data_IF_918405798200
#
_entry.id   IF_918405798200
#
_cell.length_a   1.000
_cell.length_b   1.000
_cell.length_c   1.000
_cell.angle_alpha   90.00
_cell.angle_beta   90.00
_cell.angle_gamma   90.00
#
_symmetry.space_group_name_H-M   'P 1'
#
loop_
_entity.id
_entity.type
_entity.pdbx_description
1 polymer ?
#
# COMPACT_ATOMS: atom_id res chain seq x y z
N UNK A 1 1.35 -4.67 18.40
CA UNK A 1 0.83 -5.27 17.00
C UNK A 1 0.42 -4.48 16.46
N UNK A 2 -0.73 -4.05 16.95
CA UNK A 2 -2.00 -3.13 15.52
C UNK A 2 -0.62 -2.06 15.27
N UNK A 3 -0.12 -1.17 16.45
CA UNK A 3 0.55 0.18 16.32
C UNK A 3 1.78 -0.10 15.08
N UNK A 4 2.39 -1.73 15.34
CA UNK A 4 3.71 -1.45 14.77
C UNK A 4 3.21 -1.87 13.15
N UNK A 5 1.84 -2.62 12.82
CA UNK A 5 1.34 -2.92 11.36
C UNK A 5 0.79 -1.68 10.77
N UNK A 6 -0.19 -0.59 11.52
CA UNK A 6 0.14 0.44 11.17
C UNK A 6 1.16 1.08 10.68
N UNK A 7 2.27 1.51 11.45
CA UNK A 7 3.61 1.89 11.07
C UNK A 7 4.04 1.61 9.83
N UNK A 8 3.80 0.46 9.65
CA UNK A 8 4.48 -0.29 8.48
C UNK A 8 3.45 0.14 7.41
N UNK A 9 1.96 0.01 7.33
CA UNK A 9 1.24 0.37 6.40
C UNK A 9 1.39 1.61 6.06
N UNK A 10 1.62 2.91 6.86
CA UNK A 10 1.80 3.97 6.94
C UNK A 10 3.11 3.95 5.95
N UNK A 11 4.26 3.61 6.42
CA UNK A 11 5.43 3.45 5.54
C UNK A 11 4.93 3.17 3.86
N UNK A 12 4.22 2.03 3.48
CA UNK A 12 3.96 1.32 2.19
C UNK A 12 3.11 2.32 1.52
N UNK A 13 2.10 3.37 2.25
CA UNK A 13 1.72 3.99 1.64
C UNK A 13 2.29 5.38 1.23
N UNK A 14 3.08 5.83 1.78
CA UNK A 14 3.99 6.46 1.69
C UNK A 14 4.50 6.29 0.53
N UNK A 15 5.24 5.18 0.26
CA UNK A 15 5.66 4.51 -0.56
C UNK A 15 4.94 4.71 -2.22
N UNK A 16 4.03 4.35 -2.03
CA UNK A 16 2.85 3.91 -2.90
C UNK A 16 2.87 5.19 -3.69
N UNK A 17 2.56 6.54 -2.77
CA UNK A 17 1.97 7.69 -3.36
C UNK A 17 3.23 8.49 -3.93
N UNK A 18 4.71 8.42 -3.72
CA UNK A 18 5.74 8.68 -4.80
C UNK A 18 6.19 7.84 -5.85
N UNK A 19 5.31 6.33 -5.71
CA UNK A 19 5.26 6.15 -7.00
C UNK A 19 4.21 6.23 -8.10
N UNK A 20 2.78 6.51 -7.28
CA UNK A 20 1.92 7.09 -8.38
C UNK A 20 1.97 8.62 -8.76
N UNK A 21 2.46 9.50 -7.72
CA UNK A 21 3.42 10.71 -8.55
C UNK A 21 4.21 10.96 -9.59
N UNK A 22 4.90 9.27 -9.43
CA UNK A 22 6.25 9.37 -10.21
C UNK A 22 5.41 9.17 -11.81
N UNK A 23 4.51 8.05 -11.31
CA UNK A 23 3.60 7.63 -13.02
C UNK A 23 3.01 8.78 -13.38
N UNK A 24 1.84 9.31 -12.84
CA UNK A 24 1.52 10.92 -13.18
C UNK A 24 2.77 11.68 -13.96
N UNK A 25 3.43 12.14 -13.31
CA UNK A 25 4.54 12.55 -13.81
C UNK A 25 4.94 12.42 -15.48
N UNK A 26 4.99 11.11 -15.74
CA UNK A 26 5.13 10.68 -16.90
C UNK A 26 4.12 10.26 -17.74
N UNK A 27 2.82 10.24 -17.14
CA UNK A 27 1.53 9.95 -17.83
C UNK A 27 1.65 11.81 -18.46
N UNK A 28 1.48 12.47 -17.95
CA UNK A 28 1.35 14.15 -18.28
C UNK A 28 2.28 14.87 -19.82
N UNK A 29 3.43 13.57 -20.04
CA UNK A 29 4.01 13.88 -21.73
C UNK A 29 3.15 13.06 -22.52
N UNK A 30 3.31 13.63 -23.58
CA UNK A 30 3.01 12.76 -24.62
C UNK A 30 3.78 11.61 -25.09
N UNK A 31 2.88 10.77 -25.42
CA UNK A 31 3.82 9.78 -25.76
C UNK A 31 4.88 9.73 -26.70
N UNK A 32 4.68 10.15 -27.60
CA UNK A 32 5.73 10.66 -28.95
C UNK A 32 6.28 11.72 -28.19
N UNK A 33 6.75 12.01 -27.59
CA UNK A 33 7.05 13.43 -26.88
C UNK A 33 8.46 12.88 -25.49
N UNK A 34 8.32 11.61 -25.43
CA UNK A 34 8.67 10.81 -24.17
C UNK A 34 10.17 10.27 -24.62
N UNK A 35 11.21 11.06 -24.05
CA UNK A 35 12.49 10.75 -24.17
C UNK A 35 12.84 9.18 -23.55
N UNK A 36 14.16 9.00 -23.58
CA UNK A 36 14.54 8.09 -22.93
C UNK A 36 14.94 7.90 -21.47
N UNK A 37 14.86 9.06 -21.01
CA UNK A 37 14.67 9.69 -19.06
C UNK A 37 13.53 9.22 -18.30
N UNK A 38 12.17 9.55 -19.53
CA UNK A 38 10.86 8.98 -19.21
C UNK A 38 10.69 7.35 -19.13
N UNK A 39 11.44 6.86 -20.00
CA UNK A 39 11.04 4.96 -20.00
C UNK A 39 12.43 4.87 -18.72
N UNK A 40 13.12 5.62 -18.31
CA UNK A 40 14.11 4.89 -17.40
C UNK A 40 13.38 5.68 -16.03
N UNK A 41 12.46 6.31 -16.15
CA UNK A 41 11.76 6.55 -14.64
C UNK A 41 10.94 5.95 -14.35
N UNK A 42 9.92 5.21 -15.50
CA UNK A 42 9.36 4.26 -15.51
C UNK A 42 9.64 3.06 -15.07
N UNK A 43 10.98 2.27 -15.47
CA UNK A 43 11.53 1.10 -14.46
C UNK A 43 11.68 1.30 -13.58
N UNK A 44 12.59 2.54 -12.97
CA UNK A 44 12.52 2.72 -11.62
C UNK A 44 11.82 2.34 -10.98
N UNK A 45 10.52 3.53 -11.54
CA UNK A 45 8.95 2.84 -10.45
C UNK A 45 8.62 1.75 -10.96
N UNK A 46 8.80 0.91 -11.70
CA UNK A 46 8.46 -0.42 -11.09
C UNK A 46 9.81 -0.96 -10.31
N UNK A 47 10.57 -0.29 -10.05
CA UNK A 47 11.38 -1.76 -9.36
C UNK A 47 11.39 -0.66 -8.21
N UNK A 48 10.78 0.15 -7.93
CA UNK A 48 9.99 0.45 -6.58
C UNK A 48 9.06 0.11 -6.15
N UNK A 49 7.73 -0.11 -6.96
CA UNK A 49 6.88 -0.99 -6.51
C UNK A 49 7.01 -2.17 -6.51
N UNK A 50 8.16 -2.65 -7.17
CA UNK A 50 8.33 -4.18 -6.69
C UNK A 50 8.96 -4.74 -5.23
N UNK A 51 9.89 -3.46 -4.50
CA UNK A 51 9.63 -3.54 -3.33
C UNK A 51 8.92 -2.99 -2.37
N UNK A 52 7.79 -2.46 -3.11
CA UNK A 52 6.50 -2.54 -2.02
C UNK A 52 6.25 -3.40 -2.00
N UNK A 53 6.05 -4.34 -2.88
CA UNK A 53 5.24 -5.54 -2.90
C UNK A 53 5.58 -6.58 -1.84
N UNK A 54 7.51 -6.56 -1.53
CA UNK A 54 7.76 -7.46 -0.71
C UNK A 54 7.91 -6.48 0.43
N UNK A 55 7.33 -5.78 0.89
CA UNK A 55 6.58 -5.08 2.39
C UNK A 55 5.72 -5.48 2.53
N UNK A 56 4.59 -5.48 1.60
CA UNK A 56 3.14 -5.93 1.66
C UNK A 56 2.91 -7.19 1.58
N UNK A 57 3.79 -8.52 1.66
CA UNK A 57 4.04 -9.72 1.92
C UNK A 57 5.00 -10.09 3.13
N UNK A 58 5.54 -9.46 3.81
CA UNK A 58 6.17 -9.36 5.27
C UNK A 58 5.09 -8.93 6.14
N UNK A 59 3.76 -7.93 5.67
CA UNK A 59 2.69 -7.86 6.32
C UNK A 59 1.67 -8.75 6.68
N UNK A 60 1.28 -9.27 5.39
CA UNK A 60 0.47 -10.50 5.55
C UNK A 60 0.99 -11.93 6.25
N UNK A 61 2.52 -12.05 6.01
CA UNK A 61 3.00 -13.06 7.16
C UNK A 61 2.99 -12.97 8.48
N UNK A 62 3.21 -11.23 8.83
CA UNK A 62 2.87 -11.29 9.97
C UNK A 62 1.65 -11.04 11.07
N UNK A 63 0.58 -10.76 9.81
CA UNK A 63 -0.46 -10.95 10.54
C UNK A 63 -0.79 -12.56 10.64
N UNK A 64 -0.51 -13.72 10.32
CA UNK A 64 -0.77 -14.67 9.71
C UNK A 64 -0.13 -15.63 11.19
N UNK A 65 0.91 -14.97 11.53
CA UNK A 65 1.65 -15.71 12.69
C UNK A 65 1.09 -15.29 13.79
N UNK A 66 0.71 -14.23 13.77
CA UNK A 66 -0.01 -14.07 14.89
C UNK A 66 -1.69 -14.33 15.51
N UNK A 67 -2.17 -15.15 14.25
CA UNK A 67 -3.32 -15.92 14.31
C UNK A 67 -4.56 -14.47 14.18
N UNK A 68 -3.83 -13.05 13.28
CA UNK A 68 -4.97 -11.85 13.37
C UNK A 68 -6.15 -12.19 12.03
N UNK A 69 -7.00 -11.19 11.77
CA UNK A 69 -8.38 -11.18 10.87
C UNK A 69 -8.03 -11.96 9.52
N UNK A 70 -8.40 -12.57 9.26
CA UNK A 70 -8.61 -12.99 8.28
C UNK A 70 -8.87 -12.23 6.83
N UNK A 71 -9.88 -11.19 7.27
CA UNK A 71 -10.08 -10.09 6.62
C UNK A 71 -9.10 -9.58 6.12
N UNK A 72 -8.37 -8.93 7.10
CA UNK A 72 -6.80 -8.00 6.71
C UNK A 72 -5.79 -8.81 5.69
N UNK A 73 -5.71 -10.02 5.80
CA UNK A 73 -4.89 -10.76 5.25
C UNK A 73 -5.11 -10.92 3.56
N UNK A 74 -6.68 -10.75 3.74
CA UNK A 74 -7.39 -11.09 2.06
C UNK A 74 -7.21 -9.94 1.67
N UNK A 75 -7.37 -8.73 2.42
CA UNK A 75 -7.01 -7.35 1.56
C UNK A 75 -5.58 -7.14 1.44
N UNK A 76 -4.92 -7.47 2.06
CA UNK A 76 -3.41 -7.16 2.25
C UNK A 76 -2.88 -8.10 1.13
N UNK A 77 -3.53 -9.48 0.71
CA UNK A 77 -3.17 -10.12 -0.51
C UNK A 77 -3.94 -9.44 -2.07
N UNK A 78 -4.71 -8.62 -1.97
CA UNK A 78 -5.51 -8.51 -2.71
C UNK A 78 -4.50 -6.98 -3.34
N UNK A 79 -4.09 -5.89 -2.31
CA UNK A 79 -3.07 -5.07 -2.76
C UNK A 79 -1.75 -5.58 -3.27
N UNK A 80 -1.38 -6.92 -2.55
CA UNK A 80 -0.04 -7.35 -3.21
C UNK A 80 -0.24 -7.29 -5.12
N UNK A 81 -1.30 -8.20 -5.07
CA UNK A 81 -1.88 -8.66 -6.74
C UNK A 81 -1.59 -7.31 -7.01
N UNK A 82 -2.06 -6.22 -6.96
CA UNK A 82 -2.24 -5.27 -7.85
C UNK A 82 -0.94 -4.19 -7.52
N UNK A 83 -0.10 -4.14 -6.53
CA UNK A 83 1.32 -3.98 -6.87
C UNK A 83 1.97 -4.10 -7.78
N UNK A 84 2.00 -5.85 -7.82
CA UNK A 84 2.32 -6.45 -8.71
C UNK A 84 2.01 -6.28 -9.91
N UNK A 85 0.44 -6.11 -10.71
CA UNK A 85 0.28 -5.79 -11.76
C UNK A 85 0.96 -4.31 -12.16
N UNK A 86 0.67 -3.29 -11.17
CA UNK A 86 1.29 -1.83 -11.37
C UNK A 86 3.03 -1.79 -12.34
N UNK A 87 3.87 -2.64 -10.99
CA UNK A 87 5.25 -2.77 -11.36
C UNK A 87 5.41 -3.31 -12.74
N UNK A 88 4.39 -4.72 -13.39
CA UNK A 88 4.66 -4.87 -14.36
C UNK A 88 4.51 -4.63 -15.65
N UNK A 89 3.37 -3.24 -15.44
CA UNK A 89 2.94 -2.48 -16.39
C UNK A 89 4.23 -1.22 -16.41
N UNK A 90 4.16 -0.82 -14.95
CA UNK A 90 5.65 0.24 -15.02
C UNK A 90 6.73 -0.14 -15.95
N UNK A 91 7.37 -1.22 -15.71
CA UNK A 91 8.01 -2.08 -16.43
C UNK A 91 8.25 -1.84 -18.01
N UNK A 92 6.74 -1.95 -18.34
CA UNK A 92 6.74 -2.03 -19.70
C UNK A 92 6.34 -0.14 -19.83
N UNK A 93 6.50 0.68 -19.76
CA UNK A 93 6.43 2.16 -19.64
C UNK A 93 4.97 2.08 -20.12
N UNK A 94 4.02 1.67 -19.73
CA UNK A 94 2.60 1.64 -19.48
C UNK A 94 2.45 2.56 -18.22
N UNK A 95 2.00 3.80 -18.26
CA UNK A 95 1.64 5.16 -17.48
C UNK A 95 0.25 5.63 -17.81
N UNK A 96 -0.41 4.77 -18.73
CA UNK A 96 -1.92 5.16 -18.82
C UNK A 96 -2.69 5.02 -17.74
N UNK A 97 -4.48 5.32 -18.09
CA UNK A 97 -5.05 5.70 -16.79
C UNK A 97 -5.52 4.47 -16.13
N UNK A 98 -4.95 3.29 -16.82
CA UNK A 98 -5.36 2.07 -16.23
C UNK A 98 -4.58 1.98 -15.26
N UNK A 99 -3.11 2.15 -15.20
CA UNK A 99 -2.31 1.89 -14.31
C UNK A 99 -2.01 2.87 -13.05
N UNK A 100 -2.46 4.19 -13.55
CA UNK A 100 -2.73 4.96 -12.66
C UNK A 100 -4.20 5.39 -11.49
N UNK A 101 -5.15 4.16 -12.20
CA UNK A 101 -6.30 3.60 -11.28
C UNK A 101 -5.95 2.40 -10.49
N UNK A 102 -5.37 1.79 -10.78
CA UNK A 102 -4.65 0.61 -9.84
C UNK A 102 -3.80 1.37 -8.85
N UNK A 103 -2.71 2.06 -8.76
CA UNK A 103 -2.13 2.70 -8.18
C UNK A 103 -2.90 3.24 -7.65
N UNK A 104 -4.32 4.43 -7.53
CA UNK A 104 -4.95 4.98 -6.92
C UNK A 104 -5.85 3.81 -5.38
N UNK A 105 -5.95 2.96 -6.59
CA UNK A 105 -6.70 1.52 -5.46
C UNK A 105 -5.78 1.31 -4.26
N UNK A 106 -5.05 0.55 -5.18
CA UNK A 106 -3.62 0.54 -4.10
C UNK A 106 -3.86 1.28 -2.84
N UNK A 107 -3.32 3.05 -3.01
CA UNK A 107 -3.71 3.87 -2.12
C UNK A 107 -5.23 3.85 -1.15
N UNK A 108 -6.08 3.87 -1.57
CA UNK A 108 -7.07 3.75 -1.05
C UNK A 108 -7.91 2.80 -0.17
N UNK A 109 -7.27 1.44 -0.52
CA UNK A 109 -7.10 0.14 0.65
C UNK A 109 -6.10 0.53 1.79
N UNK A 110 -5.11 0.67 1.46
CA UNK A 110 -4.24 1.00 2.05
C UNK A 110 -4.52 2.31 3.26
N UNK A 111 -5.22 3.09 3.25
CA UNK A 111 -5.89 4.60 3.74
C UNK A 111 -6.49 3.59 4.70
N UNK A 112 -7.56 2.85 3.85
CA UNK A 112 -8.92 2.17 4.71
C UNK A 112 -8.49 1.44 6.09
N UNK A 113 -7.66 0.55 4.94
CA UNK A 113 -6.72 -0.47 6.39
C UNK A 113 -6.08 0.13 7.56
N UNK A 114 -5.18 1.36 7.62
CA UNK A 114 -4.88 2.28 8.67
C UNK A 114 -6.18 2.80 9.27
N UNK A 115 -6.64 2.98 9.00
CA UNK A 115 -8.33 3.75 9.67
C UNK A 115 -9.08 2.56 10.48
N UNK A 116 -9.06 1.57 9.76
CA UNK A 116 -9.49 0.19 10.66
C UNK A 116 -8.97 -0.18 11.65
N UNK A 117 -7.40 0.09 11.63
CA UNK A 117 -5.95 -0.32 12.69
C UNK A 117 -6.35 0.69 13.76
N UNK A 118 -6.43 2.03 13.23
CA UNK A 118 -6.16 3.01 14.51
C UNK A 118 -7.80 2.96 15.44
N UNK A 119 -9.16 2.54 14.42
CA UNK A 119 -10.36 2.36 15.09
C UNK A 119 -10.29 0.92 15.75
N UNK A 120 -9.15 0.00 16.10
CA UNK A 120 -8.96 -1.49 16.73
C UNK A 120 -8.79 -0.95 17.70
N UNK A 121 -7.03 -0.21 17.76
CA UNK A 121 -6.45 0.66 18.96
C UNK A 121 -7.17 1.29 19.57
N UNK A 122 -7.98 2.07 19.30
CA UNK A 122 -9.17 3.52 20.45
C UNK A 122 -9.88 2.15 21.03
N UNK A 123 -10.40 1.35 20.46
CA UNK A 123 -11.26 0.43 21.04
C UNK A 123 -10.80 -0.35 22.63
N UNK A 124 -9.66 -0.48 22.06
CA UNK A 124 -8.84 -1.66 22.56
C UNK A 124 -8.57 -0.68 24.17
N UNK A 125 -8.14 0.66 24.08
CA UNK A 125 -7.98 1.40 25.12
C UNK A 125 -9.00 1.73 25.87
N UNK A 126 -10.37 1.87 25.18
CA UNK A 126 -11.45 2.43 26.37
C UNK A 126 -12.39 1.17 27.14
N UNK A 127 -11.74 -0.11 26.38
CA UNK A 127 -11.98 -1.27 26.96
C UNK A 127 -11.37 -1.71 28.06
N UNK A 128 -9.84 -1.47 28.13
CA UNK A 128 -8.95 -1.38 29.28
C UNK A 128 -9.70 -0.61 30.76
N UNK A 129 -9.77 0.67 30.09
CA UNK A 129 -10.10 1.60 31.06
C UNK A 129 -11.14 1.64 31.67
N UNK A 130 -12.14 0.99 31.19
CA UNK A 130 -13.50 0.40 31.27
C UNK A 130 -13.57 -0.60 32.69
N UNK A 131 -12.58 -1.75 31.97
CA UNK A 131 -12.16 -2.74 33.06
C UNK A 131 -11.47 -1.88 34.91
N UNK A 132 -10.61 -1.47 34.74
CA UNK A 132 -9.82 -0.70 35.45
C UNK A 132 -10.68 -0.07 36.40
N UNK A 133 -11.92 0.55 35.94
CA UNK A 133 -13.47 1.20 36.65
C UNK A 133 -14.18 0.61 37.25
N UNK A 134 -14.50 -0.49 36.80
CA UNK A 134 -15.07 -1.30 37.44
C UNK A 134 -14.57 -2.76 38.74
N UNK A 135 -13.09 -2.45 38.82
CA UNK A 135 -12.83 -3.04 39.92
C UNK A 135 -12.01 -2.10 41.48
N UNK A 136 -12.80 -1.10 40.90
CA UNK A 136 -12.61 0.27 42.58
C UNK A 136 -13.57 0.10 42.99
#
# INVERSE_FOLDING_TARGET
MLAAMEARLQKILAQQNRVYAGTLSIGQVPEKERTSRHTARAVQLSREESLIGLEVEKAILLITDEGSSVAFSEALAEVREDVQNVSYRLNRVQVDELTQGIEKDIISSLEEMIEALQKEMDKSDEEKKKQQQQQQ
#
